data_IF_620031410426
#
_entry.id   IF_620031410426
#
_cell.length_a   1.000
_cell.length_b   1.000
_cell.length_c   1.000
_cell.angle_alpha   90.00
_cell.angle_beta   90.00
_cell.angle_gamma   90.00
#
_symmetry.space_group_name_H-M   'P 1'
#
loop_
_entity.id
_entity.type
_entity.pdbx_description
1 polymer ?
#
# COMPACT_ATOMS: atom_id res chain seq x y z
N UNK A 1 -37.10 -31.82 -16.89
CA UNK A 1 -36.00 -31.59 -17.38
C UNK A 1 -35.67 -30.23 -17.27
N UNK A 2 -34.48 -29.47 -16.10
CA UNK A 2 -33.24 -29.25 -16.51
C UNK A 2 -33.51 -27.98 -17.13
N UNK A 3 -33.28 -27.08 -16.19
CA UNK A 3 -33.12 -25.60 -16.36
C UNK A 3 -31.88 -25.47 -16.61
N UNK A 4 -31.21 -25.27 -18.07
CA UNK A 4 -30.04 -25.45 -18.98
C UNK A 4 -30.45 -24.12 -20.12
N UNK A 5 -30.33 -22.91 -19.78
CA UNK A 5 -29.69 -21.81 -20.52
C UNK A 5 -29.05 -20.65 -20.32
N UNK A 6 -28.84 -20.41 -18.90
CA UNK A 6 -28.41 -19.56 -18.29
C UNK A 6 -26.78 -19.36 -17.45
N UNK A 7 -26.40 -19.86 -18.49
CA UNK A 7 -24.83 -20.02 -17.89
C UNK A 7 -23.40 -19.21 -18.41
N UNK A 8 -23.99 -18.51 -19.07
CA UNK A 8 -22.92 -17.66 -20.18
C UNK A 8 -23.03 -16.22 -20.54
N UNK A 9 -23.41 -15.30 -19.40
CA UNK A 9 -23.33 -13.98 -19.77
C UNK A 9 -23.42 -13.39 -18.15
N UNK A 10 -21.76 -13.67 -18.04
CA UNK A 10 -21.13 -12.97 -16.95
C UNK A 10 -19.62 -12.88 -16.29
N UNK A 11 -18.78 -13.23 -18.00
CA UNK A 11 -17.64 -13.43 -17.77
C UNK A 11 -17.11 -12.07 -19.00
N UNK A 12 -17.76 -11.02 -19.01
CA UNK A 12 -17.48 -10.41 -19.81
C UNK A 12 -17.14 -8.59 -19.22
N UNK A 13 -17.85 -8.78 -18.10
CA UNK A 13 -17.32 -7.69 -17.64
C UNK A 13 -15.83 -7.60 -16.59
N UNK A 14 -15.33 -9.13 -17.01
CA UNK A 14 -13.97 -9.14 -16.15
C UNK A 14 -12.68 -8.32 -17.14
N UNK A 15 -12.74 -8.01 -18.79
CA UNK A 15 -11.86 -7.43 -19.49
C UNK A 15 -12.64 -5.79 -19.36
N UNK A 16 -13.60 -5.15 -18.79
CA UNK A 16 -13.92 -3.98 -18.84
C UNK A 16 -13.27 -3.16 -17.61
N UNK A 17 -13.14 -3.95 -16.28
CA UNK A 17 -12.13 -3.39 -15.88
C UNK A 17 -10.78 -3.36 -15.74
N UNK A 18 -9.67 -4.26 -16.89
CA UNK A 18 -8.72 -3.86 -17.29
C UNK A 18 -8.32 -2.75 -17.72
N UNK A 19 -9.46 -2.16 -18.12
CA UNK A 19 -9.18 -0.56 -18.66
C UNK A 19 -9.06 0.45 -18.16
N UNK A 20 -9.34 0.17 -16.52
CA UNK A 20 -9.08 1.32 -15.41
C UNK A 20 -7.75 0.87 -15.04
N UNK A 21 -6.56 -0.12 -15.32
CA UNK A 21 -5.33 -0.34 -15.25
C UNK A 21 -4.49 0.42 -16.52
N UNK A 22 -4.54 1.58 -16.64
CA UNK A 22 -3.95 2.14 -17.72
C UNK A 22 -2.55 3.30 -16.74
N UNK A 23 -2.74 2.36 -16.09
CA UNK A 23 -1.35 2.85 -14.89
C UNK A 23 -0.15 2.09 -15.33
N UNK A 24 0.83 3.53 -15.87
CA UNK A 24 1.89 2.76 -16.80
C UNK A 24 2.88 1.68 -15.73
N UNK A 25 3.62 1.29 -16.45
CA UNK A 25 4.43 0.11 -15.67
C UNK A 25 5.44 0.86 -14.82
N UNK A 26 5.74 2.07 -15.02
CA UNK A 26 6.57 3.05 -14.06
C UNK A 26 5.23 3.15 -12.78
N UNK A 27 4.55 3.75 -13.17
CA UNK A 27 3.35 4.45 -11.94
C UNK A 27 3.07 3.22 -11.02
N UNK A 28 3.22 2.07 -11.60
CA UNK A 28 2.54 0.72 -10.88
C UNK A 28 4.06 0.24 -9.82
N UNK A 29 5.05 0.41 -10.34
CA UNK A 29 6.51 0.57 -9.82
C UNK A 29 6.62 1.58 -8.57
N UNK A 30 5.93 2.29 -9.11
CA UNK A 30 6.26 3.71 -7.98
C UNK A 30 5.17 2.93 -6.98
N UNK A 31 3.79 2.68 -7.11
CA UNK A 31 3.09 2.23 -6.25
C UNK A 31 3.50 0.98 -5.17
N UNK A 32 4.16 0.15 -6.15
CA UNK A 32 4.44 -1.24 -5.38
C UNK A 32 5.67 -0.66 -3.98
N UNK A 33 6.74 0.27 -4.87
CA UNK A 33 7.48 0.86 -3.72
C UNK A 33 7.31 1.07 -2.66
N UNK A 34 6.19 2.70 -2.74
CA UNK A 34 5.56 3.49 -2.07
C UNK A 34 4.80 2.42 -0.76
N UNK A 35 3.72 1.75 -1.36
CA UNK A 35 2.96 0.84 -0.64
C UNK A 35 3.64 0.19 0.12
N UNK A 36 5.31 -0.51 -0.04
CA UNK A 36 5.75 -1.03 0.56
C UNK A 36 6.61 -0.67 1.94
N UNK A 37 6.59 0.81 1.77
CA UNK A 37 7.56 1.85 2.70
C UNK A 37 6.43 1.96 4.06
N UNK A 38 5.29 3.00 3.08
CA UNK A 38 4.27 3.06 4.08
C UNK A 38 3.53 2.33 4.92
N UNK A 39 3.37 0.72 4.35
CA UNK A 39 2.79 -0.02 5.19
C UNK A 39 3.69 -0.78 6.56
N UNK A 40 5.39 -0.51 6.19
CA UNK A 40 5.97 -0.33 7.12
C UNK A 40 6.11 0.89 8.54
N UNK A 41 6.04 1.90 7.91
CA UNK A 41 5.86 3.13 8.44
C UNK A 41 4.16 3.46 9.13
N UNK A 42 3.73 2.71 8.90
CA UNK A 42 2.33 2.51 9.38
C UNK A 42 2.37 1.80 10.89
N UNK A 43 2.79 0.45 10.58
CA UNK A 43 3.39 -0.58 11.87
C UNK A 43 4.21 0.22 12.86
N UNK A 44 4.73 1.13 12.36
CA UNK A 44 6.26 1.97 13.52
C UNK A 44 5.07 3.16 14.26
N UNK A 45 4.44 3.68 13.63
CA UNK A 45 3.38 4.77 14.32
C UNK A 45 2.20 4.01 14.76
N UNK A 46 1.55 3.38 14.16
CA UNK A 46 0.53 2.65 15.57
C UNK A 46 1.36 2.07 17.07
N UNK A 47 2.41 1.90 16.68
CA UNK A 47 3.02 1.20 17.69
C UNK A 47 3.38 2.28 18.66
N UNK A 48 4.07 3.76 18.09
CA UNK A 48 3.95 4.89 18.45
C UNK A 48 3.16 4.82 19.45
N UNK A 49 1.69 5.17 18.84
CA UNK A 49 0.46 5.38 19.30
C UNK A 49 0.28 4.64 20.49
N UNK A 50 0.62 3.06 20.35
CA UNK A 50 0.16 2.44 21.92
C UNK A 50 1.29 2.79 22.43
N UNK A 51 2.36 3.16 22.27
CA UNK A 51 3.73 3.37 23.26
C UNK A 51 3.15 4.61 24.00
N UNK A 52 2.65 5.92 23.24
CA UNK A 52 1.87 7.14 23.63
C UNK A 52 0.90 6.91 24.53
N UNK A 53 -0.28 5.80 24.40
CA UNK A 53 -1.24 5.47 25.15
C UNK A 53 -1.09 5.07 26.73
N UNK A 54 0.41 3.98 26.26
CA UNK A 54 0.25 3.69 27.52
C UNK A 54 1.39 4.47 28.52
N UNK A 55 1.89 6.05 28.39
CA UNK A 55 2.52 6.78 28.81
C UNK A 55 3.98 6.37 28.49
N UNK A 56 4.18 5.73 27.82
CA UNK A 56 5.61 5.65 27.85
C UNK A 56 6.72 6.74 26.64
N UNK A 57 6.76 7.68 26.62
CA UNK A 57 7.47 8.90 25.80
C UNK A 57 8.37 9.02 25.19
N UNK A 58 9.51 7.85 25.87
CA UNK A 58 10.68 7.23 25.39
C UNK A 58 10.51 6.18 24.44
N UNK A 59 9.80 5.45 24.47
CA UNK A 59 9.68 4.20 23.49
C UNK A 59 8.96 5.12 22.06
N UNK A 60 7.90 6.09 22.25
CA UNK A 60 6.62 6.55 21.73
C UNK A 60 7.93 7.80 20.18
N UNK A 61 8.75 8.17 21.04
CA UNK A 61 10.04 9.09 20.53
C UNK A 61 10.94 8.54 19.20
N UNK A 62 11.53 7.14 19.97
CA UNK A 62 12.10 5.98 19.42
C UNK A 62 11.40 5.63 18.53
N UNK A 63 9.93 5.56 18.35
CA UNK A 63 9.29 4.39 17.58
C UNK A 63 8.69 5.98 15.97
N UNK A 64 8.65 6.78 16.69
CA UNK A 64 8.02 8.16 15.59
C UNK A 64 9.34 8.40 14.72
N UNK A 65 10.68 8.50 15.18
CA UNK A 65 12.16 8.57 14.77
C UNK A 65 12.27 7.49 13.86
N UNK A 66 11.80 5.88 13.76
CA UNK A 66 12.30 5.14 13.35
C UNK A 66 10.90 5.41 11.86
N UNK A 67 9.63 5.70 11.74
CA UNK A 67 8.55 5.65 11.04
C UNK A 67 8.97 6.92 10.38
N UNK A 68 9.53 8.26 10.51
CA UNK A 68 10.24 9.34 9.98
C UNK A 68 10.83 8.54 8.92
N UNK A 69 12.15 7.76 9.80
CA UNK A 69 13.28 7.22 8.76
C UNK A 69 13.20 6.39 7.38
N UNK A 70 11.63 5.58 7.90
CA UNK A 70 11.79 4.44 6.92
C UNK A 70 10.43 5.47 5.94
N UNK A 71 9.49 6.32 6.07
CA UNK A 71 8.94 7.63 5.22
C UNK A 71 10.25 7.92 4.22
N UNK A 72 11.36 8.32 4.78
CA UNK A 72 12.31 9.17 4.16
C UNK A 72 13.29 8.65 2.93
N UNK A 73 13.34 6.74 4.08
CA UNK A 73 13.88 5.84 2.71
C UNK A 73 12.86 5.32 1.65
N UNK A 74 11.47 5.31 1.91
CA UNK A 74 10.49 5.14 1.04
C UNK A 74 10.51 6.24 -0.30
N UNK A 75 10.19 7.60 0.29
CA UNK A 75 10.61 8.96 -0.63
C UNK A 75 11.68 8.63 -1.66
N UNK A 76 12.92 8.18 -1.48
CA UNK A 76 14.08 8.12 -1.91
C UNK A 76 13.85 7.11 -2.56
N UNK A 77 13.54 5.96 -2.46
CA UNK A 77 13.43 4.63 -3.25
C UNK A 77 12.01 4.79 -4.55
N UNK A 78 11.17 5.61 -4.45
CA UNK A 78 9.81 5.98 -5.24
C UNK A 78 10.47 7.10 -5.88
N UNK A 79 11.52 7.98 -5.79
CA UNK A 79 12.80 8.94 -6.90
C UNK A 79 13.82 7.89 -7.69
N UNK A 80 13.81 7.02 -7.20
CA UNK A 80 14.74 6.05 -7.95
C UNK A 80 14.19 5.42 -9.08
N UNK A 81 12.77 5.09 -8.70
CA UNK A 81 11.64 4.28 -9.73
C UNK A 81 11.20 5.46 -10.82
N UNK A 82 11.01 6.97 -10.29
CA UNK A 82 10.70 7.99 -11.06
C UNK A 82 11.78 8.50 -12.35
N UNK A 83 12.76 7.98 -11.91
CA UNK A 83 14.14 8.72 -13.11
C UNK A 83 14.30 8.32 -13.72
#
# INVERSE_FOLDING_TARGET
MKFKTTALIASAFAMTTLAGCAESEQEAQEDLVEQQYESQEDVLEEQADLAEAQGDEAAEEALDAQADAMGEAGDAAEDAVSN
#
